data_IF_651330173969
#
_entry.id   IF_651330173969
#
_cell.length_a   1.000
_cell.length_b   1.000
_cell.length_c   1.000
_cell.angle_alpha   90.00
_cell.angle_beta   90.00
_cell.angle_gamma   90.00
#
_symmetry.space_group_name_H-M   'P 1'
#
loop_
_entity.id
_entity.type
_entity.pdbx_description
1 polymer ?
#
# COMPACT_ATOMS: atom_id res chain seq x y z
N UNK A 1 12.62 19.16 -7.29
CA UNK A 1 12.58 19.06 -5.40
C UNK A 1 12.76 17.38 -5.54
N UNK A 2 14.28 16.93 -5.26
CA UNK A 2 14.78 15.24 -4.95
C UNK A 2 14.60 15.02 -3.79
N UNK A 3 13.43 14.32 -3.12
CA UNK A 3 13.77 13.94 -1.55
C UNK A 3 14.23 13.02 -1.67
N UNK A 4 15.49 13.18 -1.06
CA UNK A 4 16.00 11.46 -0.25
C UNK A 4 14.92 11.43 1.02
N UNK A 5 13.66 10.75 1.02
CA UNK A 5 13.03 10.08 2.29
C UNK A 5 12.86 8.63 1.79
N UNK A 6 13.91 7.75 2.82
CA UNK A 6 13.80 6.91 2.66
C UNK A 6 12.72 5.74 3.44
N UNK A 7 11.36 6.56 3.61
CA UNK A 7 10.61 6.71 4.52
C UNK A 7 9.23 6.60 3.95
N UNK A 8 9.33 7.61 2.51
CA UNK A 8 7.40 7.50 2.35
C UNK A 8 6.84 6.41 1.58
N UNK A 9 5.39 6.31 2.36
CA UNK A 9 4.95 4.81 2.43
C UNK A 9 3.71 5.07 1.20
N UNK A 10 4.16 5.94 0.44
CA UNK A 10 3.54 5.60 -1.07
C UNK A 10 3.75 4.59 -1.76
N UNK A 11 2.95 3.90 -2.25
CA UNK A 11 3.27 3.27 -3.31
C UNK A 11 3.14 3.37 -4.84
N UNK A 12 3.59 2.61 -5.37
CA UNK A 12 3.98 2.22 -6.73
C UNK A 12 2.66 2.22 -7.22
N UNK A 13 2.64 2.78 -8.69
CA UNK A 13 1.68 2.37 -9.92
C UNK A 13 2.13 0.67 -10.33
N UNK A 14 1.04 -0.05 -10.49
CA UNK A 14 1.42 -1.33 -11.07
C UNK A 14 -0.13 -1.89 -12.35
N UNK A 15 0.27 -2.68 -13.18
CA UNK A 15 -0.73 -3.09 -13.35
C UNK A 15 -1.30 -4.81 -13.54
N UNK A 16 -2.61 -4.85 -13.47
CA UNK A 16 -3.01 -5.91 -13.06
C UNK A 16 -4.26 -6.14 -14.22
N UNK A 17 -4.02 -7.20 -14.90
CA UNK A 17 -4.72 -6.94 -16.07
C UNK A 17 -5.09 -5.91 -16.66
N UNK A 18 -6.45 -5.50 -16.77
CA UNK A 18 -7.09 -4.56 -17.47
C UNK A 18 -7.41 -3.49 -16.42
N UNK A 19 -6.94 -3.25 -15.04
CA UNK A 19 -6.87 -2.24 -14.28
C UNK A 19 -5.44 -2.03 -14.16
N UNK A 20 -5.21 -0.53 -13.66
CA UNK A 20 -4.12 0.19 -12.74
C UNK A 20 -4.87 0.41 -11.48
N UNK A 21 -3.36 0.04 -10.57
CA UNK A 21 -3.31 0.07 -9.56
C UNK A 21 -1.98 0.76 -8.46
N UNK A 22 -2.86 1.29 -7.46
CA UNK A 22 -2.09 2.23 -6.71
C UNK A 22 -2.39 1.58 -5.21
N UNK A 23 -1.22 1.46 -4.44
CA UNK A 23 -1.96 0.83 -2.99
C UNK A 23 -1.05 2.04 -2.07
N UNK A 24 -1.62 2.37 -1.39
CA UNK A 24 -1.43 3.72 -0.74
C UNK A 24 -1.09 5.15 -1.55
N UNK A 25 -1.91 5.52 -2.42
CA UNK A 25 -1.43 6.94 -2.54
C UNK A 25 -2.47 7.44 -1.59
N UNK A 26 -1.83 8.51 -1.47
CA UNK A 26 -1.87 9.99 -0.81
C UNK A 26 -2.83 10.86 -1.60
N UNK A 27 -4.01 11.42 -0.85
CA UNK A 27 -5.16 11.88 -1.40
C UNK A 27 -4.51 13.58 -1.03
N UNK A 28 -4.42 14.30 -2.20
CA UNK A 28 -3.30 15.43 -2.33
C UNK A 28 -4.60 16.73 -2.34
N UNK A 29 -5.58 16.17 -3.35
CA UNK A 29 -6.55 16.72 -2.95
C UNK A 29 -8.38 16.62 -3.67
N UNK A 30 -9.40 17.26 -3.34
CA UNK A 30 -10.86 16.79 -3.45
C UNK A 30 -11.24 17.54 -4.06
N UNK A 31 -11.97 17.29 -5.55
CA UNK A 31 -13.16 17.89 -5.80
C UNK A 31 -14.98 16.49 -5.88
N UNK A 32 -15.80 17.44 -5.12
CA UNK A 32 -16.82 16.30 -4.98
C UNK A 32 -17.64 17.71 -5.70
N UNK A 33 -18.24 17.33 -6.59
CA UNK A 33 -19.56 18.56 -6.84
C UNK A 33 -21.04 17.76 -6.57
N UNK A 34 -21.21 16.61 -6.01
CA UNK A 34 -21.83 15.65 -6.21
C UNK A 34 -21.78 14.31 -5.25
N UNK A 35 -22.47 13.86 -4.55
CA UNK A 35 -21.96 12.11 -4.49
C UNK A 35 -22.02 11.45 -5.47
N UNK A 36 -22.69 11.74 -7.10
CA UNK A 36 -22.54 11.44 -8.06
C UNK A 36 -21.39 11.15 -9.28
N UNK A 37 -20.22 12.15 -8.64
CA UNK A 37 -18.99 13.03 -10.02
C UNK A 37 -18.40 13.19 -8.67
N UNK A 38 -17.16 13.68 -8.94
CA UNK A 38 -16.18 14.13 -8.70
C UNK A 38 -14.46 13.52 -9.16
N UNK A 39 -13.84 14.19 -8.81
CA UNK A 39 -12.51 13.79 -8.86
C UNK A 39 -11.53 13.91 -7.74
N UNK A 40 -10.18 12.89 -7.52
CA UNK A 40 -9.27 13.08 -6.68
C UNK A 40 -7.89 13.22 -7.48
N UNK A 41 -7.37 13.93 -6.84
CA UNK A 41 -5.82 14.03 -7.17
C UNK A 41 -5.01 13.31 -5.99
N UNK A 42 -4.24 12.33 -6.27
CA UNK A 42 -3.45 11.53 -6.16
C UNK A 42 -2.38 11.01 -6.16
N UNK A 43 -1.48 11.43 -5.45
CA UNK A 43 0.46 10.96 -5.25
C UNK A 43 0.67 9.36 -5.02
N UNK A 44 1.94 9.27 -5.83
CA UNK A 44 1.95 7.98 -5.77
C UNK A 44 3.79 7.93 -5.84
N UNK A 45 4.33 6.87 -5.56
CA UNK A 45 5.62 7.05 -5.75
C UNK A 45 6.04 5.95 -7.19
N UNK A 46 6.75 6.83 -7.60
CA UNK A 46 7.96 6.15 -8.88
C UNK A 46 9.35 5.60 -9.10
N UNK A 47 9.72 4.51 -9.17
CA UNK A 47 11.19 4.54 -8.89
C UNK A 47 11.97 4.30 -10.19
N UNK A 48 12.80 5.57 -10.01
CA UNK A 48 13.78 5.69 -10.84
C UNK A 48 15.18 5.07 -11.54
N UNK A 49 15.94 5.21 -12.32
CA UNK A 49 17.08 4.44 -11.85
C UNK A 49 17.92 5.01 -11.20
N UNK A 50 18.78 4.09 -10.61
CA UNK A 50 19.73 4.39 -9.63
C UNK A 50 19.25 4.66 -7.87
N UNK A 51 18.09 4.22 -7.98
CA UNK A 51 17.52 3.90 -6.87
C UNK A 51 16.58 5.06 -6.20
N UNK A 52 16.82 6.36 -6.61
CA UNK A 52 16.11 7.46 -6.64
C UNK A 52 14.38 7.51 -6.58
N UNK A 53 13.39 7.84 -5.68
CA UNK A 53 12.16 7.82 -6.01
C UNK A 53 11.61 9.28 -5.97
N UNK A 54 10.90 9.08 -6.78
CA UNK A 54 9.90 10.74 -7.09
C UNK A 54 8.74 10.66 -6.87
N UNK A 55 7.54 11.89 -6.51
CA UNK A 55 6.54 11.64 -6.09
C UNK A 55 6.01 12.13 -7.25
N UNK A 56 5.05 11.55 -8.09
CA UNK A 56 4.04 11.68 -8.89
C UNK A 56 2.37 11.73 -8.58
N UNK A 57 1.98 12.82 -9.61
CA UNK A 57 0.59 12.84 -9.34
C UNK A 57 -0.38 12.35 -10.65
N UNK A 58 -1.49 11.85 -10.18
CA UNK A 58 -2.32 11.59 -11.25
C UNK A 58 -3.93 12.12 -10.91
N UNK A 59 -4.61 12.38 -11.49
CA UNK A 59 -6.10 13.39 -11.03
C UNK A 59 -7.12 11.66 -11.68
N UNK A 60 -7.91 11.13 -10.58
CA UNK A 60 -8.79 10.11 -10.96
C UNK A 60 -10.36 10.78 -10.69
N UNK A 61 -10.72 10.46 -11.61
CA UNK A 61 -12.07 10.83 -12.12
C UNK A 61 -13.20 9.67 -11.38
N UNK A 62 -13.72 10.51 -10.25
CA UNK A 62 -15.32 9.55 -9.79
C UNK A 62 -16.61 9.61 -10.25
N UNK A 63 -17.31 8.75 -10.88
CA UNK A 63 -18.67 8.60 -11.29
C UNK A 63 -19.43 7.55 -10.15
N UNK A 64 -20.72 7.58 -10.86
CA UNK A 64 -21.68 6.69 -10.49
C UNK A 64 -21.03 5.09 -10.44
N UNK A 65 -19.80 4.49 -11.46
CA UNK A 65 -20.05 3.60 -11.25
C UNK A 65 -18.40 3.29 -10.10
N UNK A 66 -17.89 3.96 -9.49
CA UNK A 66 -17.22 4.15 -9.24
C UNK A 66 -17.37 3.93 -7.79
N UNK A 67 -16.69 2.52 -7.13
CA UNK A 67 -17.15 1.91 -5.70
C UNK A 67 -16.07 2.30 -4.68
N UNK A 68 -16.65 3.27 -4.16
CA UNK A 68 -15.90 3.58 -2.60
C UNK A 68 -16.09 3.36 -1.14
N UNK A 69 -15.29 2.97 -0.43
CA UNK A 69 -15.54 2.18 0.58
C UNK A 69 -14.22 2.69 1.57
N UNK A 70 -14.71 2.29 2.57
CA UNK A 70 -14.31 2.89 3.90
C UNK A 70 -13.16 1.79 4.33
N UNK A 71 -12.35 2.35 5.45
CA UNK A 71 -11.36 1.05 6.03
C UNK A 71 -11.56 -0.45 6.35
N UNK A 72 -13.25 -0.51 6.37
CA UNK A 72 -13.77 -1.50 7.11
C UNK A 72 -14.86 -2.29 5.27
N UNK A 73 -13.81 -2.30 4.73
CA UNK A 73 -15.01 -2.31 3.56
C UNK A 73 -16.26 -1.83 3.29
N UNK A 74 -16.71 -1.09 3.92
CA UNK A 74 -18.03 -0.79 3.95
C UNK A 74 -18.22 0.55 2.80
N UNK A 75 -19.60 0.24 1.89
CA UNK A 75 -19.71 1.13 0.97
C UNK A 75 -19.76 3.00 1.78
N UNK A 76 -18.78 3.57 1.11
CA UNK A 76 -18.73 5.20 1.22
C UNK A 76 -18.99 6.16 0.06
N UNK A 77 -19.45 7.20 0.89
CA UNK A 77 -19.64 8.57 -0.65
C UNK A 77 -18.26 8.81 -0.80
N UNK A 78 -18.40 9.38 -2.08
CA UNK A 78 -17.81 10.26 -3.23
C UNK A 78 -16.97 12.09 -2.42
N UNK A 79 -17.76 12.60 -1.67
CA UNK A 79 -17.58 13.45 -0.66
C UNK A 79 -17.14 13.10 0.32
N UNK A 80 -17.58 11.78 0.95
CA UNK A 80 -16.46 11.26 1.97
C UNK A 80 -14.77 11.47 1.92
N UNK A 81 -14.76 11.31 1.20
CA UNK A 81 -13.31 10.97 0.38
C UNK A 81 -12.30 12.51 1.03
N UNK A 82 -11.50 12.80 1.63
CA UNK A 82 -10.75 14.12 2.11
C UNK A 82 -9.54 14.06 1.73
N UNK A 83 -9.17 15.04 1.45
CA UNK A 83 -7.50 15.87 1.41
C UNK A 83 -6.84 15.47 2.98
N UNK A 84 -5.41 14.51 2.62
CA UNK A 84 -4.78 13.97 3.71
C UNK A 84 -4.91 12.10 3.82
N UNK A 85 -6.39 12.19 3.47
CA UNK A 85 -6.42 10.54 3.45
C UNK A 85 -5.37 9.44 2.85
N UNK A 86 -5.19 8.16 2.77
CA UNK A 86 -4.48 7.48 2.51
C UNK A 86 -5.86 6.21 1.39
N UNK A 87 -5.31 6.04 0.80
CA UNK A 87 -6.49 5.15 -0.66
C UNK A 87 -5.80 4.27 -1.31
N UNK A 88 -6.12 3.34 -1.73
CA UNK A 88 -5.64 2.22 -2.12
C UNK A 88 -7.06 2.65 -3.77
N UNK A 89 -6.24 2.50 -4.62
CA UNK A 89 -7.17 2.88 -5.97
C UNK A 89 -7.36 1.73 -6.90
N UNK A 90 -8.11 1.48 -7.70
CA UNK A 90 -8.59 0.77 -9.12
C UNK A 90 -9.00 1.65 -10.32
N UNK A 91 -7.95 1.50 -11.21
CA UNK A 91 -8.57 2.65 -12.08
C UNK A 91 -8.55 2.07 -13.37
N UNK A 92 -8.22 2.86 -14.74
CA UNK A 92 -8.42 2.60 -15.71
C UNK A 92 -6.92 2.85 -16.54
N UNK A 93 -6.55 2.02 -17.35
CA UNK A 93 -5.01 2.38 -17.74
C UNK A 93 -5.39 3.14 -19.29
N UNK A 94 -6.27 3.54 -19.89
CA UNK A 94 -6.20 4.63 -20.66
C UNK A 94 -6.73 6.08 -19.72
N UNK A 95 -5.61 6.85 -20.00
CA UNK A 95 -5.21 8.00 -19.15
C UNK A 95 -4.82 9.36 -20.60
N UNK A 96 -5.52 10.52 -19.85
CA UNK A 96 -5.19 11.42 -20.39
C UNK A 96 -4.06 11.62 -21.09
N UNK A 97 -3.12 13.01 -21.68
CA UNK A 97 -1.88 13.37 -21.95
C UNK A 97 -1.98 15.00 -21.11
N UNK A 98 -2.59 15.24 -20.36
CA UNK A 98 -2.46 16.71 -19.69
C UNK A 98 -1.60 16.53 -18.55
N UNK A 99 -1.43 17.59 -17.59
CA UNK A 99 -0.63 17.30 -16.55
C UNK A 99 -0.95 17.80 -15.20
N UNK A 100 -1.41 17.32 -14.07
CA UNK A 100 -1.45 15.44 -14.09
C UNK A 100 -2.18 14.89 -15.22
N UNK A 101 -1.68 13.95 -15.79
CA UNK A 101 -2.88 12.77 -16.21
C UNK A 101 -3.93 12.38 -15.39
N UNK A 102 -4.84 12.06 -16.05
CA UNK A 102 -6.14 11.97 -15.80
C UNK A 102 -6.42 10.61 -16.10
N UNK A 103 -7.49 10.04 -15.35
CA UNK A 103 -8.15 8.31 -15.45
C UNK A 103 -9.46 8.23 -15.00
N UNK A 104 -10.19 7.38 -15.51
CA UNK A 104 -11.16 7.18 -14.55
C UNK A 104 -11.51 6.03 -13.74
N UNK A 105 -11.65 6.25 -12.23
CA UNK A 105 -11.52 5.07 -11.51
C UNK A 105 -12.77 4.04 -11.28
N UNK A 106 -12.38 2.99 -11.07
CA UNK A 106 -13.33 1.87 -10.90
C UNK A 106 -14.08 1.79 -9.25
N UNK A 107 -13.13 2.08 -8.49
CA UNK A 107 -12.87 1.56 -7.04
C UNK A 107 -12.03 2.57 -6.22
N UNK A 108 -12.32 3.18 -5.00
CA UNK A 108 -11.30 3.71 -4.37
C UNK A 108 -11.58 3.28 -3.02
N UNK A 109 -10.52 2.69 -2.16
CA UNK A 109 -10.73 1.55 -0.81
C UNK A 109 -10.05 3.05 0.67
N UNK A 110 -10.69 3.34 1.25
CA UNK A 110 -9.96 4.88 2.08
C UNK A 110 -9.38 3.76 3.41
N UNK A 111 -8.36 4.03 3.28
CA UNK A 111 -7.75 3.49 4.77
C UNK A 111 -7.31 4.39 5.61
N UNK A 112 -7.40 3.86 7.06
CA UNK A 112 -7.17 4.69 8.12
C UNK A 112 -5.48 4.87 8.40
N UNK A 113 -4.63 4.47 7.49
CA UNK A 113 -3.11 4.56 8.06
C UNK A 113 -2.53 4.03 6.71
N UNK A 114 -1.34 4.75 5.89
CA UNK A 114 -0.74 3.70 4.49
C UNK A 114 -0.25 2.56 5.30
N UNK A 115 -0.44 1.17 4.71
CA UNK A 115 -0.93 -0.05 4.89
C UNK A 115 0.85 0.13 4.72
N UNK A 116 2.26 0.19 5.34
CA UNK A 116 3.69 -0.37 5.30
C UNK A 116 3.49 -1.34 5.01
N UNK A 117 4.31 -2.27 3.45
CA UNK A 117 4.05 -3.42 3.49
C UNK A 117 4.56 -3.90 4.32
N UNK A 118 4.04 -4.99 5.47
CA UNK A 118 4.56 -5.55 5.66
C UNK A 118 4.99 -7.04 4.98
N UNK A 119 6.40 -6.95 5.38
CA UNK A 119 7.11 -8.04 4.92
C UNK A 119 6.25 -9.01 4.86
N UNK A 120 5.99 -10.37 3.88
CA UNK A 120 5.47 -11.26 3.69
C UNK A 120 5.76 -12.04 5.33
N UNK A 121 4.61 -12.04 6.10
CA UNK A 121 5.29 -13.17 7.46
C UNK A 121 6.04 -14.56 6.77
N UNK A 122 7.12 -14.55 7.36
CA UNK A 122 8.04 -15.78 6.69
C UNK A 122 7.07 -16.53 7.95
N UNK A 123 6.69 -17.73 7.29
CA UNK A 123 5.96 -18.92 8.15
C UNK A 123 7.06 -19.18 9.21
N UNK A 124 6.81 -19.11 10.40
CA UNK A 124 7.74 -18.80 11.30
C UNK A 124 7.77 -20.30 11.76
N UNK A 125 9.62 -20.63 11.53
CA UNK A 125 9.71 -21.68 11.64
C UNK A 125 9.06 -22.19 13.02
N UNK A 126 8.00 -23.29 12.33
CA UNK A 126 7.93 -24.40 13.84
C UNK A 126 9.17 -24.85 14.12
N UNK A 127 9.49 -23.98 15.69
CA UNK A 127 10.76 -24.85 16.48
C UNK A 127 9.86 -26.16 16.89
N UNK A 128 10.18 -26.79 15.88
CA UNK A 128 9.93 -28.51 16.43
C UNK A 128 11.22 -28.56 16.90
N UNK A 129 11.11 -29.05 18.26
CA UNK A 129 11.24 -29.85 19.24
C UNK A 129 12.51 -29.40 19.77
N UNK A 130 12.91 -28.57 20.70
CA UNK A 130 13.54 -28.79 21.81
C UNK A 130 13.39 -29.94 22.32
N UNK A 131 14.46 -31.53 22.09
CA UNK A 131 14.42 -32.45 22.85
C UNK A 131 14.45 -32.13 23.91
N UNK A 132 13.80 -32.87 25.09
CA UNK A 132 14.15 -32.55 26.24
C UNK A 132 15.37 -33.25 26.96
N UNK A 133 15.89 -32.95 27.42
CA UNK A 133 16.97 -33.79 28.19
C UNK A 133 16.60 -34.86 28.63
N UNK A 134 17.12 -35.83 28.50
CA UNK A 134 17.16 -37.22 29.35
C UNK A 134 17.37 -36.94 30.74
N UNK A 135 16.06 -37.47 31.49
CA UNK A 135 16.27 -38.04 32.50
C UNK A 135 17.90 -38.57 33.62
N UNK A 136 18.21 -37.65 34.21
CA UNK A 136 18.91 -38.23 34.81
C UNK A 136 20.41 -37.52 34.43
N UNK A 137 21.09 -36.69 33.41
CA UNK A 137 22.39 -35.60 33.18
C UNK A 137 22.27 -34.71 34.20
N UNK A 138 22.98 -34.50 35.42
CA UNK A 138 23.48 -32.97 35.81
C UNK A 138 23.60 -31.75 35.00
N UNK A 139 22.69 -30.95 35.35
CA UNK A 139 23.15 -29.49 34.53
C UNK A 139 24.18 -28.74 33.93
N UNK A 140 25.57 -29.05 34.80
CA UNK A 140 26.64 -28.82 34.09
C UNK A 140 27.15 -29.68 32.77
N UNK A 141 26.35 -30.66 32.46
CA UNK A 141 26.78 -31.13 30.57
C UNK A 141 25.35 -31.21 29.67
N UNK A 142 25.12 -30.25 30.37
CA UNK A 142 23.75 -29.22 29.02
C UNK A 142 24.74 -28.40 28.31
N UNK A 143 25.79 -29.05 27.50
CA UNK A 143 26.16 -28.09 25.97
C UNK A 143 24.97 -27.32 25.42
N UNK A 144 24.66 -25.73 25.24
CA UNK A 144 23.69 -25.09 24.12
C UNK A 144 24.23 -25.51 22.93
N UNK A 145 23.51 -26.67 22.31
CA UNK A 145 23.76 -26.65 20.38
C UNK A 145 23.37 -25.24 20.13
N UNK A 146 23.94 -24.45 20.18
CA UNK A 146 23.69 -23.31 19.05
C UNK A 146 24.62 -23.37 17.79
N UNK A 147 24.50 -22.79 16.93
CA UNK A 147 25.17 -22.91 15.89
C UNK A 147 26.43 -21.93 15.86
N UNK A 148 27.82 -22.77 16.04
CA UNK A 148 28.60 -21.98 16.04
C UNK A 148 30.00 -22.86 16.96
N UNK A 149 30.75 -23.77 16.27
CA UNK A 149 32.03 -24.09 16.44
C UNK A 149 32.16 -25.08 15.71
N UNK A 150 32.64 -25.16 14.14
CA UNK A 150 33.42 -25.21 13.11
C UNK A 150 33.18 -24.83 11.83
#
# INVERSE_FOLDING_TARGET
MVFLMNNDPRGTMFQQGDIMRINNAYVEDVSCSNNSSGSILVSYAVREPGQAVSIQQIRLNLNRQTTVTNAAGQNSCICCIRKGMWVNVGFSPAMTRSIPPQSNAFWVAIQRTPQIPVPPVQPVPRFSRYRPCSPGLRYSRCRPCGPGLR
#
